data_IF_208800621807
#
_entry.id   IF_208800621807
#
_cell.length_a   1.000
_cell.length_b   1.000
_cell.length_c   1.000
_cell.angle_alpha   90.00
_cell.angle_beta   90.00
_cell.angle_gamma   90.00
#
_symmetry.space_group_name_H-M   'P 1'
#
loop_
_entity.id
_entity.type
_entity.pdbx_description
1 polymer ?
#
# COMPACT_ATOMS: atom_id res chain seq x y z
N UNK A 1 44.48 -26.27 13.98
CA UNK A 1 44.70 -25.16 12.69
C UNK A 1 43.71 -25.01 12.19
N UNK A 2 42.94 -24.07 12.38
CA UNK A 2 41.59 -23.65 12.08
C UNK A 2 41.66 -22.75 10.72
N UNK A 3 41.13 -23.06 9.87
CA UNK A 3 41.13 -21.73 9.18
C UNK A 3 39.82 -21.99 8.59
N UNK A 4 39.30 -20.48 8.65
CA UNK A 4 38.16 -19.67 8.43
C UNK A 4 37.87 -20.05 6.91
N UNK A 5 36.95 -20.43 6.37
CA UNK A 5 36.64 -19.99 5.36
C UNK A 5 35.18 -20.42 5.16
N UNK A 6 34.38 -19.39 5.47
CA UNK A 6 33.14 -18.95 5.28
C UNK A 6 32.43 -17.48 5.33
N UNK A 7 33.09 -16.59 5.08
CA UNK A 7 32.89 -15.30 5.52
C UNK A 7 33.22 -14.43 4.54
N UNK A 8 33.41 -15.20 3.01
CA UNK A 8 33.43 -14.47 1.75
C UNK A 8 32.16 -13.96 1.28
N UNK A 9 31.98 -12.52 0.98
CA UNK A 9 30.63 -11.88 0.53
C UNK A 9 29.65 -12.03 0.71
N UNK A 10 29.14 -11.10 1.75
CA UNK A 10 27.64 -10.16 1.87
C UNK A 10 27.93 -8.60 2.18
N UNK A 11 28.92 -8.06 2.19
CA UNK A 11 28.72 -6.89 1.80
C UNK A 11 27.51 -6.30 1.03
N UNK A 12 26.13 -6.45 1.40
CA UNK A 12 25.39 -6.01 0.82
C UNK A 12 25.77 -4.34 1.31
N UNK A 13 25.80 -3.75 0.15
CA UNK A 13 25.94 -2.35 0.49
C UNK A 13 24.07 -1.53 0.74
N UNK A 14 23.70 -2.13 1.89
CA UNK A 14 22.71 -1.86 2.64
C UNK A 14 22.19 -0.40 1.91
N UNK A 15 22.98 0.83 1.22
CA UNK A 15 21.92 1.66 0.65
C UNK A 15 21.80 1.58 -0.69
N UNK A 16 22.57 0.81 -1.51
CA UNK A 16 21.86 -0.04 -3.15
C UNK A 16 20.66 -0.90 -2.53
N UNK A 17 20.29 -1.67 -1.70
CA UNK A 17 19.24 -2.34 -1.10
C UNK A 17 17.92 -1.43 -0.31
N UNK A 18 18.22 -0.34 0.16
CA UNK A 18 17.81 0.36 0.64
C UNK A 18 17.09 1.65 -0.98
N UNK A 19 17.76 1.90 -1.79
CA UNK A 19 17.71 2.65 -2.66
C UNK A 19 16.73 1.85 -3.96
N UNK A 20 16.89 0.69 -4.20
CA UNK A 20 16.09 -0.52 -5.28
C UNK A 20 15.01 -0.10 -4.15
N UNK A 21 14.61 -1.10 -3.14
CA UNK A 21 13.23 -0.99 -2.16
C UNK A 21 12.68 0.67 -2.52
N UNK A 22 13.30 1.34 -1.91
CA UNK A 22 12.29 2.74 -2.50
C UNK A 22 11.88 2.64 -3.46
N UNK A 23 12.68 2.57 -5.18
CA UNK A 23 12.09 2.98 -6.07
C UNK A 23 11.06 2.07 -6.65
N UNK A 24 11.29 0.63 -6.40
CA UNK A 24 10.18 -0.54 -6.17
C UNK A 24 9.25 -0.08 -5.45
N UNK A 25 8.59 0.30 -4.40
CA UNK A 25 8.10 1.06 -3.42
C UNK A 25 7.53 2.37 -4.39
N UNK A 26 7.99 2.69 -5.13
CA UNK A 26 7.42 4.57 -5.45
C UNK A 26 6.87 3.74 -6.75
N UNK A 27 7.49 2.57 -7.74
CA UNK A 27 6.47 2.11 -8.73
C UNK A 27 4.91 1.74 -8.03
N UNK A 28 5.31 0.85 -6.91
CA UNK A 28 4.02 -0.37 -6.48
C UNK A 28 2.97 0.84 -6.07
N UNK A 29 3.41 2.14 -5.74
CA UNK A 29 2.60 3.26 -5.38
C UNK A 29 1.57 3.70 -6.02
N UNK A 30 2.72 3.98 -7.64
CA UNK A 30 2.20 4.70 -8.93
C UNK A 30 0.64 3.88 -9.27
N UNK A 31 1.27 2.14 -9.55
CA UNK A 31 0.12 1.05 -10.00
C UNK A 31 -0.82 1.58 -9.09
N UNK A 32 -0.55 0.92 -7.38
CA UNK A 32 -1.87 1.30 -6.52
C UNK A 32 -2.60 2.67 -6.88
N UNK A 33 -2.01 3.57 -7.01
CA UNK A 33 -2.62 5.03 -7.76
C UNK A 33 -4.11 4.73 -8.79
N UNK A 34 -3.55 3.77 -10.03
CA UNK A 34 -3.78 3.81 -11.09
C UNK A 34 -4.92 2.49 -11.13
N UNK A 35 -5.09 1.93 -9.95
CA UNK A 35 -5.76 0.79 -9.95
C UNK A 35 -7.19 1.20 -8.99
N UNK A 36 -6.58 1.80 -8.00
CA UNK A 36 -7.75 2.92 -7.33
C UNK A 36 -8.81 4.21 -7.98
N UNK A 37 -7.98 4.64 -9.16
CA UNK A 37 -8.65 4.96 -9.95
C UNK A 37 -9.55 4.65 -11.05
N UNK A 38 -9.41 3.47 -11.42
CA UNK A 38 -10.06 2.71 -12.51
C UNK A 38 -10.93 1.66 -11.35
N UNK A 39 -10.60 1.50 -10.54
CA UNK A 39 -11.72 1.04 -9.64
C UNK A 39 -12.80 2.25 -9.33
N UNK A 40 -12.64 3.32 -8.91
CA UNK A 40 -13.45 4.41 -8.59
C UNK A 40 -14.67 4.60 -9.61
N UNK A 41 -13.75 4.89 -11.01
CA UNK A 41 -14.51 4.27 -12.57
C UNK A 41 -15.53 3.48 -12.57
N UNK A 42 -15.21 2.15 -12.60
CA UNK A 42 -15.53 0.90 -12.68
C UNK A 42 -16.90 1.21 -11.48
N UNK A 43 -16.73 0.99 -10.37
CA UNK A 43 -17.66 1.74 -9.96
C UNK A 43 -18.90 2.19 -9.72
N UNK A 44 -18.67 3.60 -10.39
CA UNK A 44 -19.02 4.90 -10.93
C UNK A 44 -20.20 4.37 -12.33
N UNK A 45 -19.40 3.48 -13.33
CA UNK A 45 -20.54 3.29 -14.19
C UNK A 45 -21.16 1.38 -14.12
N UNK A 46 -20.89 0.79 -13.03
CA UNK A 46 -21.43 -0.42 -12.65
C UNK A 46 -23.06 0.29 -12.55
N UNK A 47 -23.04 1.20 -11.20
CA UNK A 47 -24.67 2.02 -10.85
C UNK A 47 -25.18 2.25 -11.70
N UNK A 48 -24.29 3.24 -12.85
CA UNK A 48 -25.22 4.11 -14.12
C UNK A 48 -25.46 3.19 -14.82
N UNK A 49 -24.91 2.13 -15.20
CA UNK A 49 -25.34 1.08 -16.16
C UNK A 49 -26.63 0.22 -15.80
N UNK A 50 -26.36 0.36 -14.73
CA UNK A 50 -27.62 -0.97 -14.40
C UNK A 50 -28.97 0.04 -13.53
N UNK A 51 -28.91 0.96 -13.91
CA UNK A 51 -29.98 2.19 -13.34
C UNK A 51 -30.35 1.55 -11.77
N UNK A 52 -29.47 2.45 -10.98
CA UNK A 52 -29.37 1.26 -9.79
C UNK A 52 -30.28 2.40 -8.96
N UNK A 53 -30.68 2.15 -8.13
CA UNK A 53 -31.58 3.20 -6.83
C UNK A 53 -30.86 4.24 -6.76
N UNK A 54 -31.53 5.15 -6.26
CA UNK A 54 -30.66 6.94 -6.14
C UNK A 54 -29.60 6.43 -4.55
N UNK A 55 -30.03 5.93 -3.65
CA UNK A 55 -29.40 5.34 -2.74
C UNK A 55 -27.89 4.27 -2.85
N UNK A 56 -28.40 3.38 -4.10
CA UNK A 56 -26.84 2.78 -4.50
C UNK A 56 -25.85 3.36 -4.96
N UNK A 57 -26.43 4.92 -5.84
CA UNK A 57 -25.59 5.54 -6.54
C UNK A 57 -24.80 6.37 -5.81
N UNK A 58 -25.47 6.84 -4.33
CA UNK A 58 -25.00 7.66 -3.65
C UNK A 58 -23.70 6.99 -3.07
N UNK A 59 -23.99 5.53 -2.31
CA UNK A 59 -22.93 4.80 -1.87
C UNK A 59 -21.79 4.59 -2.55
N UNK A 60 -22.21 4.31 -3.59
CA UNK A 60 -21.10 4.15 -4.77
C UNK A 60 -20.49 5.42 -5.31
N UNK A 61 -20.57 6.74 -5.54
CA UNK A 61 -20.12 7.45 -5.96
C UNK A 61 -19.32 8.34 -4.41
N UNK A 62 -19.96 7.72 -3.18
CA UNK A 62 -18.60 8.09 -1.98
C UNK A 62 -17.69 6.78 -1.78
N UNK A 63 -18.07 5.47 -1.95
CA UNK A 63 -16.54 4.90 -2.24
C UNK A 63 -15.71 5.15 -3.18
N UNK A 64 -16.17 5.29 -4.47
CA UNK A 64 -15.50 6.16 -5.68
C UNK A 64 -14.51 6.82 -5.57
N UNK A 65 -15.13 8.12 -4.42
CA UNK A 65 -14.51 9.09 -4.12
C UNK A 65 -13.66 9.09 -2.96
N UNK A 66 -13.55 7.97 -2.22
CA UNK A 66 -12.66 7.82 -1.32
C UNK A 66 -11.49 7.17 -1.59
N UNK A 67 -11.49 6.05 -3.21
CA UNK A 67 -10.71 5.79 -3.89
C UNK A 67 -9.66 6.44 -4.40
N UNK A 68 -10.50 7.70 -5.21
CA UNK A 68 -9.60 8.83 -5.88
C UNK A 68 -9.14 9.98 -4.32
N UNK A 69 -9.56 10.12 -3.74
CA UNK A 69 -8.63 10.60 -2.86
C UNK A 69 -7.59 10.06 -2.36
N UNK A 70 -7.35 8.76 -2.07
CA UNK A 70 -6.32 7.76 -2.33
C UNK A 70 -5.44 7.52 -3.00
N UNK A 71 -6.20 7.51 -4.06
CA UNK A 71 -5.30 7.44 -4.95
C UNK A 71 -4.54 9.08 -5.39
N UNK A 72 -5.15 10.14 -5.36
CA UNK A 72 -4.70 11.10 -5.13
C UNK A 72 -3.07 11.32 -4.51
N UNK A 73 -3.94 10.92 -2.84
CA UNK A 73 -2.90 10.85 -1.66
C UNK A 73 -1.68 9.55 -1.98
N UNK A 74 -1.71 9.03 -2.93
CA UNK A 74 -0.54 7.80 -2.87
C UNK A 74 0.27 9.00 -4.05
N UNK A 75 -0.61 9.58 -5.04
CA UNK A 75 0.20 9.99 -6.32
C UNK A 75 1.11 11.46 -5.91
N UNK A 76 0.53 12.13 -4.85
CA UNK A 76 1.23 13.58 -4.98
C UNK A 76 1.83 13.32 -3.44
N UNK A 77 2.13 12.32 -2.79
CA UNK A 77 3.22 12.55 -1.83
C UNK A 77 4.32 11.27 -2.28
N UNK A 78 5.74 11.47 -1.83
CA UNK A 78 6.78 10.27 -1.97
C UNK A 78 6.19 9.67 -1.13
N UNK A 79 6.92 8.22 -1.30
CA UNK A 79 7.58 7.16 -0.33
C UNK A 79 7.91 7.47 1.38
N UNK A 80 8.65 8.42 1.52
CA UNK A 80 9.51 9.16 2.30
C UNK A 80 8.66 10.12 3.19
N UNK A 81 7.75 11.11 2.56
CA UNK A 81 6.54 10.99 3.33
C UNK A 81 5.60 10.70 3.91
N UNK A 82 5.25 9.60 3.07
CA UNK A 82 4.14 8.42 3.64
C UNK A 82 4.16 7.68 4.49
N UNK A 83 5.45 7.42 5.02
CA UNK A 83 6.53 7.04 5.49
C UNK A 83 6.51 7.87 7.14
N UNK A 84 7.04 9.13 7.02
CA UNK A 84 6.85 9.52 7.96
C UNK A 84 5.40 9.93 8.85
N UNK A 85 4.66 10.12 8.14
CA UNK A 85 2.65 10.28 8.27
C UNK A 85 2.50 9.18 8.93
N UNK A 86 3.25 8.07 8.65
CA UNK A 86 3.24 6.46 9.63
C UNK A 86 3.52 6.15 10.55
N UNK A 87 5.09 6.80 10.76
CA UNK A 87 5.79 7.08 12.00
C UNK A 87 4.67 7.75 13.40
N UNK A 88 4.00 9.16 12.50
CA UNK A 88 3.29 9.71 13.44
C UNK A 88 2.11 8.89 13.74
N UNK A 89 1.56 8.64 13.14
CA UNK A 89 0.45 8.12 12.98
C UNK A 89 1.02 6.90 14.67
N UNK A 90 2.09 5.65 14.43
CA UNK A 90 1.99 5.06 14.82
C UNK A 90 2.43 5.16 16.51
N UNK A 91 3.28 6.63 16.77
CA UNK A 91 3.46 7.50 18.06
C UNK A 91 2.17 7.65 18.41
N UNK A 92 1.55 7.97 17.65
CA UNK A 92 0.39 8.70 18.21
C UNK A 92 -0.53 7.95 18.91
N UNK A 93 -0.80 6.77 18.24
CA UNK A 93 -1.76 5.30 18.51
C UNK A 93 -1.17 4.07 18.41
N UNK A 94 -0.55 3.73 19.72
CA UNK A 94 0.37 2.79 19.70
C UNK A 94 -0.27 1.35 19.54
N UNK A 95 -1.61 1.42 20.21
CA UNK A 95 -2.56 0.26 20.29
C UNK A 95 -2.89 0.03 18.92
N UNK A 96 -3.81 0.99 18.08
CA UNK A 96 -4.32 0.60 16.98
C UNK A 96 -3.36 0.48 15.60
N UNK A 97 -2.25 0.85 15.87
CA UNK A 97 -1.17 0.71 15.08
C UNK A 97 -0.70 -0.77 15.30
N UNK A 98 -0.50 -1.45 15.76
CA UNK A 98 -0.34 -2.74 16.21
C UNK A 98 -1.74 -4.09 16.09
N UNK A 99 -2.88 -3.70 15.87
CA UNK A 99 -4.03 -3.70 14.92
C UNK A 99 -3.78 -4.58 13.67
N UNK A 100 -3.36 -3.04 13.20
CA UNK A 100 -3.62 -2.39 11.79
C UNK A 100 -2.36 -3.67 11.02
N UNK A 101 -1.11 -3.55 12.13
CA UNK A 101 0.21 -4.47 11.77
C UNK A 101 -0.29 -5.94 11.71
N UNK A 102 -1.26 -6.41 13.00
CA UNK A 102 -1.66 -7.84 12.51
C UNK A 102 -2.25 -8.08 11.62
N UNK A 103 -3.36 -7.32 11.20
CA UNK A 103 -3.99 -7.03 10.04
C UNK A 103 -3.59 -7.41 8.71
N UNK A 104 -2.51 -6.75 8.53
CA UNK A 104 -1.34 -6.75 7.50
C UNK A 104 -0.57 -8.14 7.64
N UNK A 105 -0.13 -8.55 8.22
CA UNK A 105 0.27 -9.47 8.80
C UNK A 105 -0.23 -10.93 8.32
N UNK A 106 -1.45 -10.79 9.18
CA UNK A 106 -2.49 -12.08 8.60
C UNK A 106 -2.98 -12.34 7.00
N UNK A 107 -2.60 -10.97 6.45
CA UNK A 107 -3.15 -10.92 5.26
C UNK A 107 -2.30 -11.53 4.11
N UNK A 108 -0.74 -11.07 4.74
CA UNK A 108 0.46 -11.83 4.02
C UNK A 108 0.62 -13.18 4.07
N UNK A 109 0.28 -13.51 5.38
CA UNK A 109 0.59 -14.75 5.90
C UNK A 109 -0.42 -15.76 4.93
N UNK A 110 -1.78 -15.05 4.97
CA UNK A 110 -2.68 -15.87 4.25
C UNK A 110 -2.64 -15.70 2.52
N UNK A 111 -1.68 -14.90 2.15
CA UNK A 111 -1.93 -14.95 0.45
C UNK A 111 -0.26 -15.92 0.74
N UNK A 112 0.95 -16.33 1.26
CA UNK A 112 1.94 -16.93 1.02
C UNK A 112 1.83 -17.97 1.67
N UNK A 113 0.65 -18.59 2.52
CA UNK A 113 0.13 -19.79 2.69
C UNK A 113 -0.67 -20.58 1.45
N UNK A 114 -0.88 -19.69 0.84
CA UNK A 114 -1.79 -20.21 -0.87
C UNK A 114 -0.88 -20.70 -1.59
N UNK A 115 0.33 -20.37 -1.54
CA UNK A 115 1.22 -20.85 -2.64
C UNK A 115 2.27 -21.94 -1.76
#
# INVERSE_FOLDING_TARGET
MATANGSEKIEVDVNEVRREALEKADEIRKEAAKKLNTAAEAIRKEVRDKDADKEAVEKADEIATHLEKTATYLNNNTVEQMGEDATEVVVKNPWQSVMIALIIGVLIGLMLRRK
#
